data_IF_006016811896
#
_entry.id   IF_006016811896
#
_cell.length_a   1.000
_cell.length_b   1.000
_cell.length_c   1.000
_cell.angle_alpha   90.00
_cell.angle_beta   90.00
_cell.angle_gamma   90.00
#
_symmetry.space_group_name_H-M   'P 1'
#
loop_
_entity.id
_entity.type
_entity.pdbx_description
1 polymer ?
#
# COMPACT_ATOMS: atom_id res chain seq x y z
N UNK A 1 -51.81 -32.56 18.96
CA UNK A 1 -50.37 -32.67 18.85
C UNK A 1 -49.53 -31.67 18.17
N UNK A 2 -49.34 -30.72 19.21
CA UNK A 2 -49.31 -29.41 18.63
C UNK A 2 -47.80 -29.35 19.01
N UNK A 3 -46.54 -28.70 17.77
CA UNK A 3 -45.34 -28.18 18.17
C UNK A 3 -44.73 -27.39 18.59
N UNK A 4 -43.80 -27.64 19.38
CA UNK A 4 -42.98 -26.10 20.13
C UNK A 4 -42.85 -25.06 19.22
N UNK A 5 -43.20 -23.80 19.99
CA UNK A 5 -42.03 -22.51 18.98
C UNK A 5 -40.92 -22.33 19.18
N UNK A 6 -39.40 -22.19 18.32
CA UNK A 6 -38.93 -21.90 18.78
C UNK A 6 -38.76 -20.18 18.30
N UNK A 7 -38.06 -19.92 18.95
CA UNK A 7 -37.81 -18.97 19.71
C UNK A 7 -36.49 -18.04 18.69
N UNK A 8 -36.37 -17.10 17.86
CA UNK A 8 -35.08 -16.95 17.58
C UNK A 8 -34.43 -16.03 18.42
N UNK A 9 -32.83 -16.08 18.74
CA UNK A 9 -32.03 -15.16 19.10
C UNK A 9 -31.92 -13.72 18.44
N UNK A 10 -31.94 -12.79 18.55
CA UNK A 10 -31.76 -11.60 18.19
C UNK A 10 -29.72 -11.39 18.50
N UNK A 11 -29.35 -11.49 17.79
CA UNK A 11 -27.89 -10.81 17.67
C UNK A 11 -28.25 -9.45 17.16
N UNK A 12 -27.79 -8.54 18.24
CA UNK A 12 -27.88 -6.97 17.47
C UNK A 12 -26.66 -6.83 16.80
N UNK A 13 -26.59 -6.92 15.38
CA UNK A 13 -25.70 -6.20 14.37
C UNK A 13 -26.32 -4.13 14.45
N UNK A 14 -25.12 -3.45 15.21
CA UNK A 14 -25.09 -2.29 14.92
C UNK A 14 -25.20 -2.27 13.08
N UNK A 15 -25.90 -1.64 12.75
CA UNK A 15 -26.07 -1.30 11.48
C UNK A 15 -25.89 0.53 11.52
N UNK A 16 -24.99 1.15 11.16
CA UNK A 16 -24.40 2.23 10.95
C UNK A 16 -25.01 2.94 9.55
N UNK A 17 -26.19 3.19 9.40
CA UNK A 17 -26.81 3.78 8.27
C UNK A 17 -26.74 4.93 8.03
N UNK A 18 -25.38 5.70 7.10
CA UNK A 18 -25.79 6.32 6.69
C UNK A 18 -26.60 7.21 6.02
N UNK A 19 -27.32 7.88 6.84
CA UNK A 19 -28.84 8.79 5.89
C UNK A 19 -27.85 9.72 4.88
N UNK A 20 -28.36 9.69 3.61
CA UNK A 20 -28.09 10.82 2.88
C UNK A 20 -29.41 11.31 3.09
N UNK A 21 -28.94 12.88 3.70
CA UNK A 21 -29.47 13.90 4.01
C UNK A 21 -28.97 14.99 3.22
N UNK A 22 -29.88 15.21 2.03
CA UNK A 22 -29.90 16.72 1.07
C UNK A 22 -30.69 17.48 2.21
N UNK A 23 -29.68 18.54 2.91
CA UNK A 23 -29.92 19.04 3.57
C UNK A 23 -29.00 19.87 5.05
N UNK A 24 -28.24 20.66 4.83
CA UNK A 24 -27.56 21.66 5.90
C UNK A 24 -26.39 21.20 6.15
N UNK A 25 -25.46 21.84 6.04
CA UNK A 25 -23.94 21.69 6.29
C UNK A 25 -24.27 22.46 7.76
N UNK A 26 -24.11 21.42 8.49
CA UNK A 26 -23.79 21.16 10.01
C UNK A 26 -22.25 21.31 9.78
N UNK A 27 -21.56 21.98 9.51
CA UNK A 27 -20.27 22.26 9.77
C UNK A 27 -19.69 21.81 11.46
N UNK A 28 -19.93 20.38 11.86
CA UNK A 28 -18.98 20.00 12.82
C UNK A 28 -17.37 20.86 13.17
N UNK A 29 -17.64 22.09 13.53
CA UNK A 29 -16.10 22.20 13.19
C UNK A 29 -14.94 22.23 14.55
N UNK A 30 -15.53 21.17 14.97
CA UNK A 30 -14.66 20.80 15.99
C UNK A 30 -14.27 19.06 16.21
N UNK A 31 -14.32 18.30 14.79
CA UNK A 31 -13.81 16.84 15.12
C UNK A 31 -12.16 17.28 14.44
N UNK A 32 -11.75 16.51 15.64
CA UNK A 32 -9.91 16.75 15.14
C UNK A 32 -9.82 15.99 13.92
N UNK A 33 -9.42 16.95 12.64
CA UNK A 33 -8.88 16.21 11.60
C UNK A 33 -8.36 14.67 11.62
N UNK A 34 -8.53 13.94 11.48
CA UNK A 34 -8.07 12.65 11.38
C UNK A 34 -6.61 12.83 10.35
N UNK A 35 -5.55 12.30 11.44
CA UNK A 35 -4.07 12.26 10.74
C UNK A 35 -4.10 11.12 9.59
N UNK A 36 -4.85 10.61 9.10
CA UNK A 36 -4.97 9.97 7.62
C UNK A 36 -6.77 10.00 7.38
N UNK A 37 -6.83 10.39 5.99
CA UNK A 37 -7.69 10.51 5.55
C UNK A 37 -7.64 9.67 3.68
N UNK A 38 -8.56 9.22 3.57
CA UNK A 38 -8.59 8.21 2.10
C UNK A 38 -9.93 8.41 1.12
N UNK A 39 -9.66 9.54 -0.06
CA UNK A 39 -10.83 8.97 -0.67
C UNK A 39 -11.22 8.38 -2.44
N UNK A 40 -11.38 7.66 -2.08
CA UNK A 40 -11.85 6.83 -3.63
C UNK A 40 -13.00 6.96 -4.49
N UNK A 41 -12.51 7.01 -5.94
CA UNK A 41 -12.96 7.61 -6.93
C UNK A 41 -12.70 6.15 -7.83
N UNK A 42 -13.72 5.67 -8.16
CA UNK A 42 -13.74 4.66 -9.28
C UNK A 42 -14.00 4.97 -10.60
N UNK A 43 -13.19 4.13 -11.22
CA UNK A 43 -14.00 4.30 -12.78
C UNK A 43 -14.19 3.10 -13.21
N UNK A 44 -15.00 2.08 -12.66
CA UNK A 44 -14.69 0.76 -13.07
C UNK A 44 -16.10 0.69 -13.60
N UNK A 45 -16.26 0.01 -14.70
CA UNK A 45 -17.80 -0.35 -15.19
C UNK A 45 -18.51 -1.27 -14.26
N UNK A 46 -19.66 -1.06 -14.06
CA UNK A 46 -19.96 -2.35 -13.11
C UNK A 46 -20.80 -3.06 -13.78
N UNK A 47 -21.35 -3.33 -15.17
CA UNK A 47 -21.17 -4.48 -16.18
C UNK A 47 -20.09 -5.41 -16.22
N UNK A 48 -18.74 -4.74 -16.54
CA UNK A 48 -17.19 -5.27 -16.78
C UNK A 48 -16.87 -5.71 -15.71
N UNK A 49 -16.58 -5.04 -14.48
CA UNK A 49 -16.02 -5.08 -13.28
C UNK A 49 -16.16 -6.40 -12.81
N UNK A 50 -15.98 -7.36 -12.47
CA UNK A 50 -15.98 -8.57 -11.14
C UNK A 50 -14.90 -8.26 -10.15
N UNK A 51 -14.87 -7.94 -8.93
CA UNK A 51 -13.93 -7.68 -7.54
C UNK A 51 -13.53 -9.13 -7.42
N UNK A 52 -14.39 -10.39 -8.08
CA UNK A 52 -14.06 -11.59 -7.40
C UNK A 52 -13.00 -12.43 -8.17
N UNK A 53 -12.86 -11.72 -9.37
CA UNK A 53 -11.36 -12.11 -10.47
C UNK A 53 -10.20 -11.34 -9.97
N UNK A 54 -10.39 -10.61 -9.03
CA UNK A 54 -8.77 -9.36 -8.39
C UNK A 54 -8.85 -10.52 -7.16
N UNK A 55 -9.59 -11.28 -6.53
CA UNK A 55 -9.43 -12.28 -5.63
C UNK A 55 -8.53 -13.39 -5.72
N UNK A 56 -8.95 -14.02 -7.04
CA UNK A 56 -8.68 -15.01 -7.76
C UNK A 56 -7.48 -15.28 -8.13
N UNK A 57 -6.79 -13.92 -8.86
CA UNK A 57 -5.39 -13.98 -8.95
C UNK A 57 -4.26 -13.45 -8.09
N UNK A 58 -4.96 -12.60 -7.33
CA UNK A 58 -4.25 -12.57 -6.11
C UNK A 58 -4.10 -14.32 -5.36
N UNK A 59 -4.48 -14.68 -5.32
CA UNK A 59 -4.43 -16.41 -4.55
C UNK A 59 -3.76 -17.28 -5.37
N UNK A 60 -3.56 -16.88 -6.15
CA UNK A 60 -2.18 -17.76 -7.04
C UNK A 60 -1.12 -16.92 -7.61
N UNK A 61 -0.43 -16.22 -6.43
CA UNK A 61 0.45 -15.35 -6.36
C UNK A 61 0.92 -14.01 -7.36
N UNK A 62 -0.35 -13.45 -7.54
CA UNK A 62 -0.47 -12.07 -8.06
C UNK A 62 0.74 -11.55 -8.30
N UNK A 63 0.85 -10.68 -9.54
CA UNK A 63 1.68 -9.48 -10.40
C UNK A 63 1.66 -8.86 -9.41
N UNK A 64 3.23 -8.03 -9.51
CA UNK A 64 3.11 -6.51 -8.97
C UNK A 64 2.25 -5.82 -10.00
N UNK A 65 2.38 -5.87 -11.15
CA UNK A 65 1.45 -4.65 -11.85
C UNK A 65 -0.09 -4.67 -11.74
N UNK A 66 -0.56 -5.33 -10.50
CA UNK A 66 -2.26 -5.61 -10.00
C UNK A 66 -2.52 -4.28 -9.59
N UNK A 67 -2.10 -3.26 -9.19
CA UNK A 67 -2.18 -2.03 -9.01
C UNK A 67 -2.65 -0.85 -10.30
N UNK A 68 -2.21 -1.16 -11.53
CA UNK A 68 -2.33 -0.52 -12.75
C UNK A 68 -3.50 -1.15 -13.43
N UNK A 69 -4.09 -2.31 -13.23
CA UNK A 69 -5.36 -3.15 -13.49
C UNK A 69 -6.48 -2.59 -12.90
N UNK A 70 -6.25 -1.85 -11.66
CA UNK A 70 -7.30 -1.61 -10.95
C UNK A 70 -8.06 -0.46 -11.55
N UNK A 71 -9.20 -0.30 -12.11
CA UNK A 71 -10.04 0.88 -12.48
C UNK A 71 -10.46 2.08 -10.94
N UNK A 72 -9.58 3.05 -11.44
CA UNK A 72 -10.01 4.19 -10.07
C UNK A 72 -8.53 4.50 -9.70
N UNK A 73 -8.93 5.31 -8.63
CA UNK A 73 -7.50 5.89 -7.67
C UNK A 73 -8.29 6.11 -6.21
N UNK A 74 -6.82 6.36 -5.16
CA UNK A 74 -7.27 6.77 -4.18
C UNK A 74 -7.21 8.35 -4.06
N UNK A 75 -7.46 9.37 -3.26
CA UNK A 75 -6.93 10.55 -3.01
C UNK A 75 -6.40 10.29 -1.57
N UNK A 76 -4.93 10.19 -1.12
CA UNK A 76 -4.97 9.74 0.80
C UNK A 76 -4.23 11.75 0.99
N UNK A 77 -4.84 11.53 2.40
CA UNK A 77 -4.28 13.06 2.39
C UNK A 77 -3.53 12.41 4.50
N UNK A 78 -2.64 12.83 4.73
CA UNK A 78 -1.83 12.27 5.74
C UNK A 78 -1.08 13.83 6.85
N UNK A 79 -1.05 13.51 7.52
CA UNK A 79 -0.46 14.71 8.46
C UNK A 79 0.40 13.95 10.09
N UNK A 80 1.50 14.56 9.69
CA UNK A 80 2.51 14.16 10.89
C UNK A 80 2.94 15.03 11.48
N UNK A 81 3.74 14.82 12.75
CA UNK A 81 4.49 15.99 13.29
C UNK A 81 6.27 15.84 13.13
N UNK A 82 6.65 16.29 12.96
CA UNK A 82 7.89 16.24 12.53
C UNK A 82 8.77 17.34 13.46
N UNK A 83 9.73 17.41 14.33
CA UNK A 83 10.74 18.32 15.07
C UNK A 83 12.08 18.78 13.64
N UNK A 84 11.44 20.35 13.53
CA UNK A 84 12.07 20.84 12.18
C UNK A 84 13.48 21.52 12.99
N UNK A 85 14.28 22.05 12.65
CA UNK A 85 15.15 23.50 12.90
C UNK A 85 15.31 24.34 11.96
N UNK A 86 15.29 25.72 12.43
CA UNK A 86 15.36 26.61 11.38
C UNK A 86 16.07 26.56 10.26
N UNK A 87 15.57 26.77 9.19
CA UNK A 87 16.69 26.90 8.04
C UNK A 87 16.55 25.17 6.68
N UNK A 88 17.48 24.35 6.97
CA UNK A 88 17.43 23.54 6.02
C UNK A 88 17.22 22.01 6.46
N UNK A 89 16.12 21.49 6.60
CA UNK A 89 16.31 20.40 7.35
C UNK A 89 15.84 19.01 5.91
N UNK A 90 15.96 18.06 6.23
CA UNK A 90 16.16 16.24 5.66
C UNK A 90 15.05 15.73 5.97
N UNK A 91 13.64 16.11 5.49
CA UNK A 91 12.89 15.02 6.12
C UNK A 91 12.37 13.92 5.58
N UNK A 92 12.16 12.40 6.13
CA UNK A 92 11.66 11.23 5.34
C UNK A 92 10.24 11.22 6.22
N UNK A 93 9.25 11.05 4.94
CA UNK A 93 8.17 10.60 5.19
C UNK A 93 7.82 8.97 4.33
N UNK A 94 7.57 8.35 5.15
CA UNK A 94 7.84 6.70 5.24
C UNK A 94 6.21 6.52 4.99
N UNK A 95 6.06 4.97 4.55
CA UNK A 95 5.06 4.15 4.83
C UNK A 95 3.91 4.74 4.06
N UNK A 96 4.66 6.07 2.97
CA UNK A 96 3.45 6.04 1.74
C UNK A 96 2.73 4.90 1.03
N UNK A 97 1.88 5.06 0.03
CA UNK A 97 1.37 4.27 -0.67
C UNK A 97 2.46 3.81 -1.89
N UNK A 98 2.25 2.33 -2.06
CA UNK A 98 3.47 1.67 -3.02
C UNK A 98 2.86 2.42 -4.59
N UNK A 99 1.94 2.41 -4.41
CA UNK A 99 1.13 3.38 -5.87
C UNK A 99 1.15 4.67 -6.22
N UNK A 100 1.42 5.26 -4.96
CA UNK A 100 1.78 6.81 -5.38
C UNK A 100 1.82 7.27 -6.59
N UNK A 101 1.45 8.24 -6.68
CA UNK A 101 2.00 8.95 -7.85
C UNK A 101 2.75 10.28 -7.80
N UNK A 102 3.63 9.96 -7.80
CA UNK A 102 4.81 11.31 -7.40
C UNK A 102 4.66 12.69 -7.68
N UNK A 103 4.09 12.74 -8.53
CA UNK A 103 3.52 13.93 -9.61
C UNK A 103 2.41 14.67 -8.67
N UNK A 104 1.70 14.06 -8.22
CA UNK A 104 0.41 14.12 -7.59
C UNK A 104 0.44 14.78 -5.85
N UNK A 105 1.86 14.58 -5.37
CA UNK A 105 2.07 15.26 -4.64
C UNK A 105 1.89 16.25 -3.72
N UNK A 106 1.16 16.63 -3.07
CA UNK A 106 1.34 18.47 -2.36
C UNK A 106 1.61 18.19 -0.85
N UNK A 107 2.32 19.55 -0.54
CA UNK A 107 2.98 19.39 0.92
C UNK A 107 2.23 20.81 0.96
N UNK A 108 1.90 20.74 2.22
CA UNK A 108 1.53 21.90 3.24
C UNK A 108 2.19 21.39 4.81
N UNK A 109 2.43 22.77 5.15
CA UNK A 109 2.95 23.25 6.49
C UNK A 109 1.58 23.48 7.38
N UNK A 110 1.19 22.82 7.90
CA UNK A 110 0.30 23.45 8.92
C UNK A 110 0.21 24.52 10.32
N UNK A 111 1.64 24.63 10.55
CA UNK A 111 2.55 25.62 11.57
C UNK A 111 3.47 26.10 10.95
N UNK A 112 3.81 26.22 10.44
CA UNK A 112 4.59 27.37 9.74
C UNK A 112 4.26 27.20 8.38
N UNK A 113 3.08 28.26 7.20
CA UNK A 113 2.87 28.28 6.01
C UNK A 113 4.02 28.95 5.51
N UNK A 114 5.06 29.44 5.80
CA UNK A 114 6.22 29.85 5.49
C UNK A 114 7.60 29.43 4.77
N UNK A 115 7.34 27.33 5.36
CA UNK A 115 8.39 26.53 4.93
C UNK A 115 7.90 25.89 3.12
N UNK A 116 9.40 26.08 3.10
CA UNK A 116 9.65 25.68 1.65
C UNK A 116 10.20 24.35 1.39
N UNK A 117 9.43 23.44 0.09
CA UNK A 117 10.08 22.58 -0.29
C UNK A 117 10.92 22.94 -1.55
N UNK A 118 11.70 22.69 -0.92
CA UNK A 118 12.93 22.94 -2.01
C UNK A 118 13.26 21.87 -2.83
N UNK A 119 13.22 20.64 -2.31
CA UNK A 119 13.43 19.53 -3.11
C UNK A 119 12.69 18.27 -2.68
N UNK A 120 11.76 17.03 -3.56
CA UNK A 120 11.31 16.26 -3.36
C UNK A 120 11.45 15.31 -4.16
N UNK A 121 11.90 14.08 -3.68
CA UNK A 121 11.85 12.79 -4.13
C UNK A 121 10.72 11.87 -3.85
N UNK A 122 10.95 10.99 -4.24
CA UNK A 122 10.29 9.87 -4.28
C UNK A 122 10.72 8.44 -4.39
N UNK A 123 10.99 7.72 -3.36
CA UNK A 123 12.07 6.36 -3.47
C UNK A 123 11.50 5.36 -3.14
N UNK A 124 11.26 4.61 -4.29
CA UNK A 124 10.26 3.43 -4.69
C UNK A 124 11.07 2.21 -4.63
N UNK A 125 12.25 2.01 -4.48
CA UNK A 125 13.09 0.73 -4.41
C UNK A 125 12.64 0.04 -2.76
N UNK A 126 11.67 -0.24 -3.11
CA UNK A 126 11.14 -1.41 -1.63
C UNK A 126 11.97 -2.67 -2.26
N UNK A 127 12.59 -3.78 -1.52
CA UNK A 127 12.80 -4.76 -0.83
C UNK A 127 12.36 -5.58 -1.78
N UNK A 128 12.39 -5.60 -2.90
CA UNK A 128 12.40 -6.98 -3.44
C UNK A 128 13.77 -8.03 -3.43
N UNK A 129 13.08 -9.79 -3.03
CA UNK A 129 13.94 -10.52 -3.57
C UNK A 129 15.17 -10.14 -4.60
N UNK A 130 14.59 -9.41 -5.78
CA UNK A 130 15.27 -9.57 -6.83
C UNK A 130 16.42 -8.57 -7.04
N UNK A 131 15.65 -7.04 -6.21
CA UNK A 131 16.17 -5.74 -5.62
C UNK A 131 17.56 -6.04 -4.99
N UNK A 132 17.23 -7.02 -4.08
CA UNK A 132 18.09 -7.38 -2.92
C UNK A 132 19.03 -7.71 -3.69
N UNK A 133 19.06 -9.53 -4.25
CA UNK A 133 20.40 -9.86 -5.13
C UNK A 133 21.18 -8.85 -6.23
N UNK A 134 20.45 -7.88 -6.74
CA UNK A 134 21.29 -6.44 -7.61
C UNK A 134 21.88 -5.84 -6.53
N UNK A 135 21.81 -5.08 -5.74
CA UNK A 135 22.67 -5.13 -4.56
C UNK A 135 23.90 -5.44 -4.06
N UNK A 136 23.63 -7.17 -4.53
CA UNK A 136 24.56 -7.79 -3.93
C UNK A 136 25.60 -8.07 -5.07
N UNK A 137 25.45 -7.53 -6.01
CA UNK A 137 26.29 -7.70 -7.29
C UNK A 137 27.62 -7.53 -6.90
N UNK A 138 28.61 -8.51 -7.12
CA UNK A 138 29.95 -8.23 -6.28
C UNK A 138 30.05 -8.40 -4.94
N UNK A 139 29.60 -9.04 -4.65
CA UNK A 139 29.52 -8.86 -2.96
C UNK A 139 29.22 -10.37 -2.48
N UNK A 140 30.02 -10.61 -0.96
CA UNK A 140 29.85 -12.00 -1.03
C UNK A 140 28.67 -12.50 -0.37
N UNK A 141 28.51 -13.86 -0.88
CA UNK A 141 26.91 -14.21 -0.11
C UNK A 141 27.37 -15.46 -0.26
N UNK A 142 26.26 -16.27 1.05
CA UNK A 142 26.66 -17.57 1.39
C UNK A 142 24.78 -18.24 0.92
N UNK A 143 25.09 -19.05 0.21
CA UNK A 143 24.16 -20.16 -0.19
C UNK A 143 23.87 -21.71 -0.08
N UNK A 144 22.80 -22.05 0.73
CA UNK A 144 22.38 -23.25 0.94
C UNK A 144 21.68 -23.98 0.36
N UNK A 145 22.13 -24.90 -0.54
CA UNK A 145 21.79 -25.70 -1.37
C UNK A 145 21.45 -27.20 -1.03
N UNK A 146 20.24 -27.70 -1.45
CA UNK A 146 19.82 -29.24 -0.98
C UNK A 146 20.15 -30.17 -2.46
N UNK A 147 21.09 -31.09 -1.91
CA UNK A 147 21.60 -32.05 -3.07
C UNK A 147 21.13 -33.15 -2.53
N UNK A 148 20.13 -33.69 -3.59
CA UNK A 148 19.60 -35.40 -2.60
C UNK A 148 19.07 -35.75 -0.84
N UNK A 149 19.93 -36.41 -0.56
CA UNK A 149 19.87 -36.07 1.06
C UNK A 149 20.76 -35.29 1.69
N UNK A 150 21.78 -34.70 1.28
CA UNK A 150 22.89 -33.68 1.64
C UNK A 150 22.23 -32.16 1.72
N UNK A 151 23.28 -31.17 2.49
CA UNK A 151 23.25 -29.97 2.51
C UNK A 151 24.47 -29.76 1.74
N UNK A 152 24.50 -28.38 1.08
CA UNK A 152 25.78 -28.07 0.15
C UNK A 152 25.64 -26.61 0.73
N UNK A 153 27.15 -25.75 1.31
CA UNK A 153 27.31 -24.44 1.43
C UNK A 153 27.91 -23.82 0.49
N UNK A 154 27.27 -23.21 0.00
CA UNK A 154 28.61 -22.44 -0.97
C UNK A 154 28.52 -20.93 -0.61
N UNK A 155 30.06 -20.26 -0.88
CA UNK A 155 29.87 -19.00 -0.45
C UNK A 155 31.12 -18.14 -1.49
N UNK A 156 30.62 -17.40 -2.20
CA UNK A 156 31.57 -16.51 -2.99
C UNK A 156 30.60 -15.35 -3.07
N UNK A 157 31.16 -14.60 -4.23
CA UNK A 157 31.10 -13.48 -4.85
C UNK A 157 29.65 -13.71 -5.74
N UNK A 158 28.70 -12.96 -5.69
CA UNK A 158 27.38 -13.13 -6.91
C UNK A 158 27.84 -12.14 -8.09
N UNK A 159 28.10 -12.60 -9.09
CA UNK A 159 28.40 -11.73 -10.16
C UNK A 159 27.01 -11.57 -10.47
N UNK A 160 25.69 -12.60 -10.85
CA UNK A 160 24.75 -12.42 -11.82
C UNK A 160 23.41 -13.21 -10.45
N UNK A 161 22.42 -12.41 -10.37
CA UNK A 161 21.11 -12.92 -10.61
C UNK A 161 20.21 -12.75 -11.20
N UNK A 162 19.41 -13.14 -12.31
CA UNK A 162 18.73 -13.01 -13.55
C UNK A 162 18.29 -14.56 -13.61
N UNK A 163 16.54 -14.64 -14.39
CA UNK A 163 15.75 -15.63 -14.41
C UNK A 163 15.73 -16.81 -13.61
N UNK A 164 15.92 -16.10 -12.01
CA UNK A 164 15.72 -17.58 -11.18
C UNK A 164 17.18 -18.04 -11.14
N UNK A 165 18.60 -17.92 -11.52
CA UNK A 165 19.82 -18.10 -11.72
C UNK A 165 20.54 -17.59 -11.00
N UNK A 166 21.25 -18.39 -9.76
CA UNK A 166 22.54 -17.37 -9.34
C UNK A 166 23.54 -17.99 -10.73
N UNK A 167 24.37 -16.80 -10.60
CA UNK A 167 25.64 -16.92 -11.13
C UNK A 167 26.94 -16.41 -9.76
N UNK A 168 27.87 -17.71 -9.01
CA UNK A 168 28.41 -17.38 -8.09
C UNK A 168 30.30 -17.41 -8.18
N UNK A 169 30.60 -16.46 -8.20
CA UNK A 169 32.55 -17.18 -8.19
C UNK A 169 32.88 -17.63 -6.73
N UNK A 170 33.08 -18.96 -7.16
CA UNK A 170 34.21 -19.55 -5.96
C UNK A 170 35.55 -19.65 -6.06
N UNK A 171 36.40 -19.76 -4.94
CA UNK A 171 37.50 -19.82 -5.00
C UNK A 171 37.90 -21.33 -6.25
N UNK A 172 37.07 -22.06 -6.42
CA UNK A 172 37.51 -23.50 -6.99
C UNK A 172 36.65 -22.94 -8.59
N UNK A 173 35.95 -22.04 -9.09
CA UNK A 173 35.51 -21.51 -10.30
C UNK A 173 34.10 -21.08 -10.34
N UNK A 174 33.32 -20.93 -11.09
CA UNK A 174 32.07 -20.38 -11.40
C UNK A 174 30.76 -21.19 -11.22
N UNK A 175 29.92 -21.49 -10.12
CA UNK A 175 29.04 -21.94 -9.89
C UNK A 175 27.61 -21.14 -10.28
N UNK A 176 26.75 -22.17 -11.08
CA UNK A 176 25.23 -21.69 -11.01
C UNK A 176 24.43 -22.70 -10.46
N UNK A 177 23.41 -22.16 -9.91
CA UNK A 177 22.47 -22.20 -9.09
C UNK A 177 21.26 -21.92 -9.44
N UNK A 178 20.39 -22.70 -9.67
CA UNK A 178 18.75 -22.13 -9.74
C UNK A 178 18.18 -21.48 -7.94
N UNK A 179 17.97 -20.19 -8.04
CA UNK A 179 17.54 -19.96 -6.51
C UNK A 179 16.19 -20.51 -6.12
N UNK A 180 15.32 -21.35 -6.74
CA UNK A 180 14.55 -22.04 -6.43
C UNK A 180 15.08 -22.99 -5.23
N UNK A 181 16.48 -23.50 -5.34
CA UNK A 181 16.44 -24.80 -4.85
C UNK A 181 17.81 -24.29 -4.07
N UNK A 182 17.67 -23.46 -3.75
CA UNK A 182 18.85 -22.46 -2.69
C UNK A 182 18.32 -21.27 -1.63
N UNK A 183 18.84 -21.68 -0.56
CA UNK A 183 18.34 -20.58 0.47
C UNK A 183 19.32 -19.25 0.57
N UNK A 184 19.14 -18.56 0.33
CA UNK A 184 20.38 -17.42 0.11
C UNK A 184 20.04 -16.61 1.51
N UNK A 185 21.88 -16.22 1.92
CA UNK A 185 22.05 -15.96 3.47
C UNK A 185 22.92 -14.66 2.72
N UNK A 186 22.34 -13.24 3.30
CA UNK A 186 22.86 -11.96 3.02
C UNK A 186 23.75 -11.39 3.59
N UNK A 187 23.49 -12.03 4.88
CA UNK A 187 24.22 -10.85 6.08
C UNK A 187 23.57 -9.91 6.25
N UNK A 188 24.41 -8.66 7.20
CA UNK A 188 23.65 -7.20 6.93
C UNK A 188 23.11 -6.14 5.68
N UNK A 189 22.14 -6.07 5.72
CA UNK A 189 20.73 -5.39 4.75
C UNK A 189 22.18 -4.02 4.67
N UNK A 190 22.40 -3.81 3.01
CA UNK A 190 23.10 -2.68 2.88
C UNK A 190 22.21 -1.47 3.26
N UNK A 191 23.57 -0.35 3.34
CA UNK A 191 23.34 0.95 3.54
C UNK A 191 21.97 1.42 2.45
N UNK A 192 20.81 2.35 3.13
CA UNK A 192 20.26 3.19 1.70
C UNK A 192 18.96 2.24 1.47
N UNK A 193 18.85 0.88 1.89
CA UNK A 193 17.85 -0.06 1.73
C UNK A 193 16.33 0.92 2.50
N UNK A 194 15.53 1.58 1.49
CA UNK A 194 14.33 1.43 2.02
C UNK A 194 13.20 0.37 1.80
N UNK A 195 12.89 -0.49 2.92
CA UNK A 195 12.00 -1.08 3.38
C UNK A 195 10.21 -1.07 2.77
N UNK A 196 10.32 -0.05 2.96
CA UNK A 196 8.85 1.32 1.89
C UNK A 196 8.89 2.29 1.19
N UNK A 197 8.21 2.53 0.85
CA UNK A 197 7.96 3.45 -0.25
C UNK A 197 7.99 4.97 1.02
N UNK A 198 8.91 5.94 0.34
CA UNK A 198 9.64 7.16 0.98
C UNK A 198 9.31 8.36 0.48
N UNK A 199 8.84 9.05 0.61
CA UNK A 199 8.87 10.89 0.03
C UNK A 199 10.18 11.82 0.96
N UNK A 200 11.03 11.64 0.38
CA UNK A 200 12.16 12.60 1.11
C UNK A 200 12.14 13.88 0.69
N UNK A 201 11.88 14.40 1.44
CA UNK A 201 11.93 16.47 1.48
C UNK A 201 12.98 17.31 1.74
N UNK A 202 13.47 18.03 0.66
CA UNK A 202 15.13 19.13 1.33
C UNK A 202 13.91 20.11 1.96
N UNK A 203 13.61 21.07 3.05
CA UNK A 203 12.85 21.71 3.56
C UNK A 203 13.32 23.10 3.96
N UNK A 204 12.87 24.01 3.68
CA UNK A 204 14.01 25.52 4.57
C UNK A 204 12.34 25.87 5.20
N UNK A 205 12.67 26.03 7.02
CA UNK A 205 11.77 26.00 7.86
C UNK A 205 12.74 27.57 7.94
N UNK A 206 11.29 28.61 8.19
CA UNK A 206 11.53 29.69 9.26
C UNK A 206 11.90 30.01 10.62
N UNK A 207 11.44 29.25 10.92
CA UNK A 207 11.40 28.90 12.18
C UNK A 207 11.90 27.21 12.67
N UNK A 208 12.24 26.88 13.94
CA UNK A 208 12.34 25.50 14.58
C UNK A 208 11.54 25.07 15.36
N UNK A 209 10.97 23.95 16.05
CA UNK A 209 10.28 23.63 16.36
C UNK A 209 9.61 22.38 16.01
N UNK A 210 8.23 21.63 16.68
CA UNK A 210 7.27 20.73 16.17
C UNK A 210 6.67 21.56 14.69
N UNK A 211 6.64 20.67 13.97
CA UNK A 211 5.61 20.94 12.60
C UNK A 211 4.77 19.81 12.17
N UNK A 212 3.80 20.64 12.32
CA UNK A 212 2.25 19.14 11.41
C UNK A 212 2.87 19.72 10.28
N UNK A 213 3.14 18.65 9.55
CA UNK A 213 2.95 18.57 7.59
C UNK A 213 2.07 17.56 7.36
N UNK A 214 1.24 18.50 6.67
CA UNK A 214 0.02 17.59 5.99
C UNK A 214 0.87 17.53 4.18
N UNK A 215 0.53 15.88 4.07
CA UNK A 215 1.09 15.57 2.56
C UNK A 215 -0.70 15.15 1.97
N UNK A 216 -0.61 15.26 0.63
CA UNK A 216 -1.85 14.72 0.10
C UNK A 216 -1.55 14.51 -1.52
N UNK A 217 -1.73 13.20 -1.74
CA UNK A 217 -1.37 12.20 -3.10
C UNK A 217 -1.64 11.25 -3.64
N UNK A 218 -2.51 11.36 -4.81
CA UNK A 218 -3.03 10.26 -5.48
C UNK A 218 -2.41 8.90 -5.16
N UNK A 219 -2.70 7.80 -5.62
CA UNK A 219 -2.68 5.97 -5.16
C UNK A 219 -3.21 5.65 -6.42
N UNK A 220 -2.56 4.44 -7.44
CA UNK A 220 -3.42 3.74 -7.60
C UNK A 220 -4.02 2.35 -7.26
N UNK A 221 -4.69 1.12 -8.04
CA UNK A 221 -4.95 0.04 -6.93
C UNK A 221 -5.86 0.12 -6.27
N UNK A 222 -6.90 1.46 -5.65
CA UNK A 222 -7.64 1.80 -5.33
C UNK A 222 -9.22 1.41 -6.02
N UNK A 223 -10.04 1.01 -5.79
CA UNK A 223 -11.51 1.22 -6.49
C UNK A 223 -12.68 0.43 -5.28
N UNK A 224 -13.95 0.81 -5.95
CA UNK A 224 -14.93 0.73 -5.14
C UNK A 224 -15.91 0.39 -6.06
N UNK A 225 -17.31 0.13 -5.50
CA UNK A 225 -18.59 -0.37 -6.34
C UNK A 225 -20.29 -0.19 -5.10
N UNK A 226 -20.65 0.08 -5.41
CA UNK A 226 -21.99 -0.30 -4.72
C UNK A 226 -23.11 -0.78 -5.54
N UNK A 227 -23.65 -2.04 -4.95
CA UNK A 227 -24.85 -2.77 -5.36
C UNK A 227 -25.94 -2.54 -4.56
N UNK A 228 -27.01 -2.31 -5.52
CA UNK A 228 -28.27 -1.74 -4.78
C UNK A 228 -29.23 -3.12 -4.82
N UNK A 229 -30.12 -3.13 -3.98
CA UNK A 229 -31.29 -4.22 -4.89
C UNK A 229 -32.44 -3.25 -3.84
N UNK A 230 -33.65 -3.50 -5.04
CA UNK A 230 -34.61 -2.80 -4.78
C UNK A 230 -36.52 -3.39 -5.10
N UNK A 231 -36.75 -3.70 -3.94
CA UNK A 231 -37.81 -3.98 -3.79
C UNK A 231 -39.09 -3.52 -3.71
N UNK A 232 -40.03 -3.94 -4.53
CA UNK A 232 -41.30 -2.79 -4.43
C UNK A 232 -42.57 -3.69 -3.63
N UNK A 233 -43.09 -2.95 -3.03
CA UNK A 233 -44.63 -3.40 -2.62
C UNK A 233 -45.32 -4.11 -3.64
N UNK A 234 -46.66 -4.53 -3.55
CA UNK A 234 -47.51 -5.60 -4.33
C UNK A 234 -48.10 -4.68 -5.37
N UNK A 235 -48.71 -3.13 -4.59
CA UNK A 235 -49.36 -1.81 -5.68
C UNK A 235 -47.93 -0.95 -6.12
N UNK A 236 -46.43 -1.27 -6.54
CA UNK A 236 -45.93 -0.22 -6.82
C UNK A 236 -45.68 1.20 -6.12
N UNK A 237 -46.27 0.95 -4.90
CA UNK A 237 -46.24 2.09 -4.23
C UNK A 237 -44.48 2.89 -3.12
N UNK A 238 -44.23 1.93 -2.90
CA UNK A 238 -43.42 2.38 -2.53
C UNK A 238 -42.17 0.75 -2.56
N UNK A 239 -41.00 1.49 -1.69
CA UNK A 239 -39.52 0.57 -2.17
C UNK A 239 -39.05 0.36 -0.55
N UNK A 240 -38.21 -0.78 -0.84
CA UNK A 240 -36.89 -1.05 0.18
C UNK A 240 -36.24 -1.47 -0.66
N UNK A 241 -35.14 -0.45 0.13
CA UNK A 241 -33.53 0.08 -0.79
C UNK A 241 -32.89 -1.08 0.00
N UNK A 242 -31.80 -1.70 -0.39
CA UNK A 242 -30.72 -2.31 0.06
C UNK A 242 -29.75 -2.52 -0.70
N UNK A 243 -28.48 -1.60 0.08
CA UNK A 243 -26.98 -1.65 -0.33
C UNK A 243 -26.03 -2.39 0.18
N UNK A 244 -24.97 -2.86 -0.90
CA UNK A 244 -23.88 -3.04 -0.50
C UNK A 244 -22.49 -2.06 -1.27
N UNK A 245 -21.27 -1.93 -0.25
CA UNK A 245 -20.30 -1.32 -0.82
C UNK A 245 -19.38 -2.32 -1.02
N UNK A 246 -18.96 -2.58 -2.04
CA UNK A 246 -17.24 -3.32 -1.60
C UNK A 246 -16.23 -2.69 -2.51
N UNK A 247 -15.31 -2.58 -1.41
CA UNK A 247 -13.88 -2.17 -1.94
C UNK A 247 -12.80 -2.90 -2.14
N UNK A 248 -12.00 -2.47 -2.83
CA UNK A 248 -10.64 -3.02 -3.82
C UNK A 248 -9.44 -2.32 -3.19
N UNK A 249 -8.35 -3.10 -2.75
CA UNK A 249 -7.15 -2.42 -2.27
C UNK A 249 -5.96 -3.34 -2.26
#
# INVERSE_FOLDING_TARGET
MSRPRITPFLLASSLLLGTAALGGLVTDSNAEEPATSVTIYSSADPAGFDPQRFIGQQRNGGDFNFASQVPGFGVVRQTRSFELKKGLNEVSFTDVAAFLDPTSVGFRDLTDPRTAVLEQAFKFDLVSPSKLLEKYLDEQIEITVTEGDGIRIIAGELLSSSQGRLVIKTDTGLEMVDASDARISLGSLPDGFLTKPTLVWMLDAARGGNHEIRSTYQTAGLTWRADYNLVLNDDDTAADVTAWVSLLN
#
